data_IF_220914317731
#
_entry.id   IF_220914317731
#
_cell.length_a   1.000
_cell.length_b   1.000
_cell.length_c   1.000
_cell.angle_alpha   90.00
_cell.angle_beta   90.00
_cell.angle_gamma   90.00
#
_symmetry.space_group_name_H-M   'P 1'
#
loop_
_entity.id
_entity.type
_entity.pdbx_description
1 polymer ?
#
# COMPACT_ATOMS: atom_id res chain seq x y z
N UNK A 1 -22.40 18.02 -9.63
CA UNK A 1 -22.45 16.59 -9.55
C UNK A 1 -20.76 16.16 -10.16
N UNK A 2 -20.96 16.29 -11.21
CA UNK A 2 -19.12 15.80 -11.97
C UNK A 2 -18.44 15.84 -10.89
N UNK A 3 -17.98 17.50 -10.46
CA UNK A 3 -16.77 17.73 -9.61
C UNK A 3 -16.71 16.94 -7.92
N UNK A 4 -17.84 16.62 -7.84
CA UNK A 4 -18.19 16.01 -6.34
C UNK A 4 -18.07 14.56 -6.25
N UNK A 5 -17.99 14.07 -8.00
CA UNK A 5 -17.18 12.60 -7.93
C UNK A 5 -15.91 12.45 -7.80
N UNK A 6 -15.29 13.74 -8.57
CA UNK A 6 -13.85 13.83 -9.18
C UNK A 6 -13.17 13.42 -7.93
N UNK A 7 -13.55 14.43 -6.95
CA UNK A 7 -13.19 14.69 -5.30
C UNK A 7 -13.07 13.62 -4.53
N UNK A 8 -14.29 12.79 -4.19
CA UNK A 8 -14.62 11.63 -3.88
C UNK A 8 -13.40 10.69 -4.72
N UNK A 9 -13.03 10.73 -5.95
CA UNK A 9 -12.33 9.64 -6.23
C UNK A 9 -10.12 10.08 -5.65
N UNK A 10 -10.12 10.95 -5.76
CA UNK A 10 -8.88 11.41 -4.79
C UNK A 10 -8.78 11.41 -3.27
N UNK A 11 -10.01 11.46 -3.14
CA UNK A 11 -10.07 11.05 -1.61
C UNK A 11 -9.47 9.35 -1.32
N UNK A 12 -10.37 8.59 -2.12
CA UNK A 12 -10.29 7.34 -2.34
C UNK A 12 -9.02 6.68 -2.29
N UNK A 13 -8.76 7.17 -3.31
CA UNK A 13 -6.83 6.78 -3.90
C UNK A 13 -5.72 7.42 -2.58
N UNK A 14 -6.05 8.52 -1.98
CA UNK A 14 -5.54 9.11 -0.63
C UNK A 14 -5.64 8.22 0.11
N UNK A 15 -6.82 7.44 0.42
CA UNK A 15 -7.04 6.76 1.90
C UNK A 15 -6.09 5.82 1.63
N UNK A 16 -6.47 4.90 0.29
CA UNK A 16 -6.00 3.58 -0.12
C UNK A 16 -3.90 3.36 0.29
N UNK A 17 -3.68 4.59 -0.59
CA UNK A 17 -2.22 4.73 -0.16
C UNK A 17 -1.79 4.37 1.83
N UNK A 18 -2.66 5.21 2.45
CA UNK A 18 -2.28 5.25 3.61
C UNK A 18 -2.62 3.91 4.13
N UNK A 19 -3.86 3.11 3.87
CA UNK A 19 -4.15 1.83 4.21
C UNK A 19 -3.24 0.70 3.67
N UNK A 20 -2.62 0.64 2.54
CA UNK A 20 -1.84 -0.50 2.62
C UNK A 20 -0.64 -0.68 3.07
N UNK A 21 0.02 1.24 3.10
CA UNK A 21 1.27 1.05 4.27
C UNK A 21 0.51 0.82 5.41
N UNK A 22 0.02 1.03 6.58
CA UNK A 22 -0.61 0.95 7.42
C UNK A 22 -0.59 -0.49 7.94
N UNK A 23 -1.56 -1.31 6.74
CA UNK A 23 -1.42 -2.79 6.76
C UNK A 23 0.22 -3.37 6.82
N UNK A 24 1.02 -3.20 5.58
CA UNK A 24 2.22 -3.95 5.26
C UNK A 24 2.71 -3.61 7.61
N UNK A 25 2.88 -2.24 7.68
CA UNK A 25 3.34 -2.07 9.17
C UNK A 25 2.62 -2.89 10.00
N UNK A 26 1.26 -3.00 10.10
CA UNK A 26 0.41 -3.30 11.10
C UNK A 26 1.51 -4.96 11.18
N UNK A 27 1.29 -5.64 10.34
CA UNK A 27 1.55 -7.02 9.79
C UNK A 27 3.53 -7.00 10.53
N UNK A 28 3.87 -5.87 10.99
CA UNK A 28 5.52 -6.09 10.96
C UNK A 28 6.43 -6.54 10.10
N UNK A 29 5.78 -5.94 8.56
CA UNK A 29 6.45 -5.78 7.84
C UNK A 29 7.26 -4.33 7.38
N UNK A 30 8.14 -4.30 6.20
CA UNK A 30 8.22 -3.33 5.58
C UNK A 30 8.26 -3.22 4.02
N UNK A 31 8.02 -1.95 3.39
CA UNK A 31 7.71 -1.56 2.09
C UNK A 31 9.22 -1.23 1.56
N UNK A 32 9.17 -2.61 0.21
CA UNK A 32 10.36 -2.77 -0.98
C UNK A 32 10.17 -2.25 -1.84
N UNK A 33 11.41 -1.53 -2.74
CA UNK A 33 10.88 -1.33 -4.01
C UNK A 33 11.05 -2.35 -4.79
N UNK A 34 12.50 -3.05 -3.97
CA UNK A 34 12.78 -4.35 -5.23
C UNK A 34 12.19 -5.70 -4.49
N UNK A 35 11.93 -6.83 -4.82
CA UNK A 35 11.15 -7.86 -4.35
C UNK A 35 11.73 -8.22 -3.34
N UNK A 36 10.67 -9.00 -2.41
CA UNK A 36 11.20 -9.42 -0.93
C UNK A 36 12.39 -10.08 -1.80
N UNK A 37 13.67 -10.43 -0.84
CA UNK A 37 14.13 -11.29 -1.12
C UNK A 37 14.31 -12.40 0.36
N UNK A 38 14.46 -13.52 0.00
CA UNK A 38 14.67 -14.74 0.86
C UNK A 38 15.11 -14.39 2.30
N UNK A 39 15.02 -14.47 2.99
CA UNK A 39 14.25 -15.34 3.86
C UNK A 39 12.78 -13.92 3.86
N UNK A 40 12.15 -13.09 3.58
CA UNK A 40 10.82 -12.35 3.41
C UNK A 40 9.98 -12.67 2.31
N UNK A 41 8.53 -12.79 2.81
CA UNK A 41 7.94 -12.84 1.92
C UNK A 41 7.09 -11.92 1.38
N UNK A 42 6.69 -12.11 0.24
CA UNK A 42 5.33 -10.88 -0.42
C UNK A 42 4.27 -11.36 0.58
N UNK A 43 3.84 -10.54 1.42
CA UNK A 43 2.39 -10.75 2.51
C UNK A 43 1.45 -9.25 1.72
N UNK A 44 1.81 -8.24 0.64
CA UNK A 44 0.90 -7.67 0.37
C UNK A 44 1.54 -6.19 0.06
N UNK A 45 0.77 -5.56 -0.45
CA UNK A 45 1.42 -3.88 -1.28
C UNK A 45 1.99 -3.02 -0.18
N UNK A 46 2.00 -1.78 -0.94
CA UNK A 46 2.09 -0.40 -0.10
C UNK A 46 2.22 0.90 -1.32
N UNK A 47 1.80 1.75 -1.14
CA UNK A 47 1.61 3.32 -1.38
C UNK A 47 0.51 2.70 -2.84
N UNK A 48 -0.22 1.95 -3.02
CA UNK A 48 -1.48 1.64 -4.16
C UNK A 48 -0.78 0.89 -5.02
N UNK A 49 -0.05 0.04 -4.22
CA UNK A 49 0.13 -1.46 -5.08
C UNK A 49 1.67 -0.73 -5.86
N UNK A 50 2.45 0.54 -5.60
CA UNK A 50 3.25 0.53 -5.95
C UNK A 50 4.90 -0.23 -5.33
N UNK A 51 4.45 -0.11 -4.16
CA UNK A 51 5.78 -1.12 -3.34
C UNK A 51 5.62 -2.09 -2.97
N UNK A 52 6.61 -3.13 -2.56
CA UNK A 52 5.93 -4.56 -2.16
C UNK A 52 6.17 -4.55 -0.60
N UNK A 53 5.22 -5.08 0.06
CA UNK A 53 5.12 -5.29 1.52
C UNK A 53 5.84 -6.80 1.94
N UNK A 54 6.99 -6.81 2.15
CA UNK A 54 8.41 -7.68 2.85
C UNK A 54 7.93 -8.06 4.21
N UNK A 55 7.52 -9.41 4.42
CA UNK A 55 7.40 -9.60 5.96
C UNK A 55 8.26 -10.80 6.08
N UNK A 56 9.18 -11.28 7.34
CA UNK A 56 9.57 -12.61 7.61
C UNK A 56 9.24 -13.81 8.42
#
# INVERSE_FOLDING_TARGET
>A
IFIFLLFFSFFAAYSQEAADTLSCRQKKGFCSFDPCSAPLVEVGTCRIGKLKCCKW
#
